data_IF_558743528337
#
_entry.id   IF_558743528337
#
_cell.length_a   1.000
_cell.length_b   1.000
_cell.length_c   1.000
_cell.angle_alpha   90.00
_cell.angle_beta   90.00
_cell.angle_gamma   90.00
#
_symmetry.space_group_name_H-M   'P 1'
#
loop_
_entity.id
_entity.type
_entity.pdbx_description
1 polymer ?
#
# COMPACT_ATOMS: atom_id res chain seq x y z
N UNK A 1 34.56 19.60 16.77
CA UNK A 1 33.58 20.72 15.55
C UNK A 1 33.78 20.16 14.13
N UNK A 2 33.91 19.32 13.47
CA UNK A 2 34.10 18.36 12.66
C UNK A 2 33.30 17.53 12.21
N UNK A 3 32.65 17.19 13.28
CA UNK A 3 31.17 16.46 13.41
C UNK A 3 29.83 17.11 14.05
N UNK A 4 30.19 18.20 13.85
CA UNK A 4 28.88 19.47 13.73
C UNK A 4 28.14 19.76 12.33
N UNK A 5 29.43 19.75 11.79
CA UNK A 5 29.52 20.31 10.27
C UNK A 5 28.70 19.46 8.82
N UNK A 6 28.27 18.32 9.64
CA UNK A 6 27.57 17.41 8.83
C UNK A 6 26.00 17.62 8.94
N UNK A 7 25.57 18.48 9.64
CA UNK A 7 24.11 18.86 9.97
C UNK A 7 23.22 20.23 8.71
N UNK A 8 24.82 20.22 7.60
CA UNK A 8 23.72 21.24 6.72
C UNK A 8 24.07 20.49 5.10
N UNK A 9 24.07 19.25 5.24
CA UNK A 9 23.49 18.66 4.00
C UNK A 9 22.59 17.98 4.59
N UNK A 10 21.40 18.16 3.65
CA UNK A 10 19.95 17.12 3.67
C UNK A 10 20.74 15.63 3.21
N UNK A 11 19.79 15.02 3.92
CA UNK A 11 19.63 13.59 3.66
C UNK A 11 19.60 13.11 2.22
N UNK A 12 20.29 11.92 1.76
CA UNK A 12 20.07 11.59 0.11
C UNK A 12 18.84 10.08 -0.02
N UNK A 13 17.66 10.75 -0.37
CA UNK A 13 16.50 10.02 -0.75
C UNK A 13 16.62 8.73 -1.88
N UNK A 14 17.82 8.79 -2.70
CA UNK A 14 17.62 8.24 -3.27
C UNK A 14 18.26 6.43 -3.03
N UNK A 15 17.34 5.40 -3.42
CA UNK A 15 17.39 4.15 -2.98
C UNK A 15 18.43 3.75 -3.14
N UNK A 16 19.48 3.95 -4.04
CA UNK A 16 20.73 3.33 -5.03
C UNK A 16 22.04 4.45 -3.35
N UNK A 17 21.56 5.41 -2.75
CA UNK A 17 22.08 6.52 -2.49
C UNK A 17 22.63 5.45 -0.57
N UNK A 18 23.56 6.40 -0.18
CA UNK A 18 23.95 5.86 1.07
C UNK A 18 23.03 5.49 2.52
N UNK A 19 21.85 6.20 2.77
CA UNK A 19 21.07 6.14 3.18
C UNK A 19 19.94 4.69 3.38
N UNK A 20 20.28 4.11 2.52
CA UNK A 20 19.79 2.92 2.21
C UNK A 20 20.51 1.83 3.05
N UNK A 21 21.62 2.29 2.85
CA UNK A 21 22.32 1.01 3.52
C UNK A 21 22.37 1.41 5.52
N UNK A 22 22.61 2.73 5.65
CA UNK A 22 22.16 3.29 7.36
C UNK A 22 21.04 2.73 7.20
N UNK A 23 20.07 2.70 7.11
CA UNK A 23 18.66 2.31 6.94
C UNK A 23 18.59 0.77 8.09
N UNK A 24 18.86 -0.17 6.79
CA UNK A 24 19.30 -1.06 6.98
C UNK A 24 20.26 -1.19 8.57
N UNK A 25 21.46 -0.56 8.52
CA UNK A 25 22.41 -1.10 9.89
C UNK A 25 21.43 -0.76 10.99
N UNK A 26 20.75 0.11 11.15
CA UNK A 26 20.00 0.86 11.90
C UNK A 26 18.80 0.21 12.34
N UNK A 27 18.55 -1.26 11.56
CA UNK A 27 17.07 -2.13 11.78
C UNK A 27 16.00 -1.19 11.33
N UNK A 28 16.03 -0.60 10.46
CA UNK A 28 14.94 0.67 10.20
C UNK A 28 13.83 -0.19 9.04
N UNK A 29 15.06 -1.50 8.10
CA UNK A 29 14.50 -2.06 7.15
C UNK A 29 13.63 -3.11 7.46
N UNK A 30 12.47 -3.22 7.12
CA UNK A 30 12.03 -4.49 7.18
C UNK A 30 11.37 -4.76 8.95
N UNK A 31 11.33 -3.52 9.63
CA UNK A 31 11.33 -3.47 10.98
C UNK A 31 9.73 -3.88 11.50
N UNK A 32 9.74 -4.08 12.70
CA UNK A 32 8.58 -4.33 13.58
C UNK A 32 7.69 -2.78 13.75
N UNK A 33 6.46 -2.04 13.14
CA UNK A 33 6.30 -1.46 13.36
C UNK A 33 5.25 -1.21 14.70
N UNK A 34 4.71 -0.52 15.27
CA UNK A 34 4.17 -0.18 16.07
C UNK A 34 2.67 -0.64 15.95
N UNK A 35 1.80 -0.60 16.16
CA UNK A 35 0.46 -1.31 15.77
C UNK A 35 -0.99 -1.42 16.95
N UNK A 36 -1.40 -0.46 16.87
CA UNK A 36 -2.77 -0.81 17.84
C UNK A 36 -3.49 -1.60 18.33
N UNK A 37 -4.34 -1.93 19.42
CA UNK A 37 -4.68 -3.01 19.86
C UNK A 37 -5.65 -2.88 18.92
N UNK A 38 -6.62 -4.35 18.59
CA UNK A 38 -8.20 -4.62 17.83
C UNK A 38 -8.11 -5.68 18.08
N UNK A 39 -9.98 -5.75 18.44
CA UNK A 39 -10.51 -7.36 18.30
C UNK A 39 -10.27 -7.96 16.71
N UNK A 40 -9.70 -9.26 17.01
CA UNK A 40 -9.86 -10.27 15.76
C UNK A 40 -11.07 -10.04 15.06
N UNK A 41 -12.05 -10.61 16.04
CA UNK A 41 -13.52 -10.58 14.90
C UNK A 41 -14.16 -9.21 14.81
N UNK A 42 -13.78 -8.31 15.17
CA UNK A 42 -13.82 -6.80 14.58
C UNK A 42 -13.11 -7.04 13.22
N UNK A 43 -11.69 -7.44 13.39
CA UNK A 43 -11.16 -6.71 12.42
C UNK A 43 -11.71 -7.94 11.02
N UNK A 44 -11.57 -8.90 11.31
CA UNK A 44 -12.28 -9.95 10.54
C UNK A 44 -13.48 -9.57 9.38
N UNK A 45 -14.23 -8.90 10.44
CA UNK A 45 -15.26 -8.36 9.52
C UNK A 45 -15.32 -6.93 8.98
N UNK A 46 -14.38 -6.11 9.34
CA UNK A 46 -13.76 -4.98 8.77
C UNK A 46 -13.15 -5.46 7.11
N UNK A 47 -11.82 -6.30 7.14
CA UNK A 47 -11.29 -7.14 6.12
C UNK A 47 -12.44 -7.31 5.28
N UNK A 48 -14.00 -7.57 5.06
CA UNK A 48 -14.71 -8.09 4.04
C UNK A 48 -14.87 -7.44 2.93
N UNK A 49 -14.70 -7.99 1.90
CA UNK A 49 -14.75 -7.36 0.30
C UNK A 49 -16.36 -7.56 -0.26
N UNK A 50 -16.50 -6.31 -1.12
CA UNK A 50 -17.92 -6.49 -1.81
C UNK A 50 -18.03 -5.76 -2.84
N UNK A 51 -17.99 -6.82 -3.91
CA UNK A 51 -18.06 -6.63 -5.37
C UNK A 51 -19.07 -5.98 -5.43
N UNK A 52 -20.17 -5.64 -5.03
CA UNK A 52 -21.37 -4.62 -5.29
C UNK A 52 -21.37 -3.18 -5.01
N UNK A 53 -20.24 -2.94 -4.18
CA UNK A 53 -20.07 -1.72 -3.32
C UNK A 53 -18.88 -1.26 -4.06
N UNK A 54 -17.96 -1.67 -4.53
CA UNK A 54 -16.67 -1.45 -5.31
C UNK A 54 -16.75 -1.07 -6.69
N UNK A 55 -18.42 -2.34 -7.26
CA UNK A 55 -18.91 -1.86 -8.37
C UNK A 55 -19.41 -0.83 -8.87
N UNK A 56 -20.80 -0.24 -7.92
CA UNK A 56 -21.28 1.22 -7.86
C UNK A 56 -20.31 2.39 -8.24
N UNK A 57 -19.34 1.94 -7.11
CA UNK A 57 -18.43 3.33 -6.96
C UNK A 57 -17.41 3.99 -8.06
N UNK A 58 -16.96 2.17 -8.86
CA UNK A 58 -16.29 2.44 -10.23
C UNK A 58 -17.45 2.67 -11.21
N UNK A 59 -18.18 2.29 -11.72
CA UNK A 59 -18.87 2.21 -12.77
C UNK A 59 -19.67 4.20 -12.51
N UNK A 60 -19.85 4.71 -11.39
CA UNK A 60 -20.35 6.02 -10.83
C UNK A 60 -19.06 7.10 -11.53
N UNK A 61 -17.67 6.22 -11.19
CA UNK A 61 -16.57 7.25 -11.70
C UNK A 61 -15.95 7.10 -12.92
N UNK A 62 -16.46 5.80 -13.85
CA UNK A 62 -16.57 5.79 -15.03
C UNK A 62 -17.39 6.69 -15.99
N UNK A 63 -18.61 6.50 -15.68
CA UNK A 63 -19.93 7.32 -15.66
C UNK A 63 -19.55 8.60 -15.92
N UNK A 64 -19.40 9.34 -15.06
CA UNK A 64 -19.17 10.98 -15.00
C UNK A 64 -17.62 10.96 -15.84
N UNK A 65 -16.67 10.03 -15.71
CA UNK A 65 -15.88 10.43 -16.56
C UNK A 65 -16.14 10.12 -18.28
N UNK A 66 -17.01 9.56 -18.48
CA UNK A 66 -17.52 9.59 -20.13
C UNK A 66 -18.55 10.92 -20.24
N UNK A 67 -19.13 10.72 -19.06
CA UNK A 67 -20.54 12.15 -19.19
C UNK A 67 -19.16 13.70 -19.62
N UNK A 68 -18.50 13.95 -18.61
CA UNK A 68 -17.99 15.16 -18.84
C UNK A 68 -17.13 14.34 -20.18
N UNK A 69 -16.64 13.81 -20.26
CA UNK A 69 -15.56 13.57 -21.72
C UNK A 69 -16.03 13.91 -22.66
N UNK A 70 -17.35 13.29 -23.05
CA UNK A 70 -18.77 13.73 -24.25
C UNK A 70 -19.07 15.29 -24.07
N UNK A 71 -19.35 16.27 -22.43
CA UNK A 71 -19.46 17.33 -22.58
C UNK A 71 -18.70 18.08 -23.26
N UNK A 72 -17.25 17.65 -22.65
CA UNK A 72 -16.01 18.31 -23.22
C UNK A 72 -15.98 18.41 -25.11
N UNK A 73 -16.16 17.20 -25.61
CA UNK A 73 -16.16 16.88 -26.78
C UNK A 73 -17.28 17.84 -27.69
N UNK A 74 -18.91 18.15 -27.16
CA UNK A 74 -19.85 18.64 -27.72
C UNK A 74 -19.50 20.19 -27.58
N UNK A 75 -19.07 20.71 -26.21
CA UNK A 75 -18.48 21.87 -26.05
C UNK A 75 -17.26 22.58 -26.19
N UNK A 76 -17.12 22.17 -27.15
CA UNK A 76 -15.17 21.69 -27.56
C UNK A 76 -15.17 23.60 -28.49
N UNK A 77 -14.17 23.67 -28.30
CA UNK A 77 -14.00 25.61 -28.52
C UNK A 77 -15.08 26.54 -27.97
N UNK A 78 -15.93 26.59 -26.90
CA UNK A 78 -16.93 27.46 -26.09
C UNK A 78 -15.51 27.61 -24.44
N UNK A 79 -16.62 28.53 -24.14
CA UNK A 79 -16.08 28.97 -22.60
C UNK A 79 -16.29 27.59 -21.58
N UNK A 80 -16.79 27.08 -21.93
CA UNK A 80 -17.33 25.43 -21.25
C UNK A 80 -16.39 24.85 -21.49
N UNK A 81 -15.17 24.39 -22.28
CA UNK A 81 -14.49 23.33 -22.90
C UNK A 81 -13.44 23.86 -21.22
N UNK A 82 -13.06 24.75 -20.60
CA UNK A 82 -12.55 24.94 -19.70
C UNK A 82 -12.30 24.76 -18.64
N UNK A 83 -13.89 24.46 -17.66
CA UNK A 83 -14.15 24.02 -16.26
C UNK A 83 -14.40 22.87 -16.64
N UNK A 84 -14.75 22.47 -17.63
CA UNK A 84 -14.52 20.79 -18.02
C UNK A 84 -13.60 20.40 -18.25
N UNK A 85 -12.71 20.60 -18.66
CA UNK A 85 -11.41 20.46 -18.73
C UNK A 85 -10.70 20.19 -17.57
N UNK A 86 -10.82 20.79 -16.03
CA UNK A 86 -10.95 20.39 -14.73
C UNK A 86 -10.82 19.72 -14.20
N UNK A 87 -12.36 19.14 -14.53
CA UNK A 87 -13.12 18.39 -13.98
C UNK A 87 -13.41 16.83 -14.88
N UNK A 88 -12.56 16.96 -15.63
CA UNK A 88 -12.57 15.70 -16.26
C UNK A 88 -11.12 15.06 -16.41
N UNK A 89 -10.21 16.25 -16.53
CA UNK A 89 -8.72 15.81 -15.66
C UNK A 89 -9.11 15.56 -14.18
N UNK A 90 -9.75 15.62 -13.76
CA UNK A 90 -9.59 15.66 -11.81
C UNK A 90 -9.98 14.46 -11.71
N UNK A 91 -11.10 13.46 -12.90
CA UNK A 91 -11.72 12.45 -12.41
C UNK A 91 -10.61 11.58 -13.58
N UNK A 92 -10.30 11.90 -14.70
CA UNK A 92 -8.99 10.92 -15.26
C UNK A 92 -7.85 10.62 -14.59
N UNK A 93 -7.34 11.78 -14.23
CA UNK A 93 -5.65 11.77 -13.34
C UNK A 93 -5.98 11.64 -12.12
N UNK A 94 -6.93 12.74 -11.24
CA UNK A 94 -6.86 12.95 -9.98
C UNK A 94 -7.37 11.72 -9.46
N UNK A 95 -8.34 11.44 -9.67
CA UNK A 95 -9.37 10.08 -9.13
C UNK A 95 -9.44 8.64 -8.99
N UNK A 96 -8.07 8.67 -10.12
CA UNK A 96 -7.26 7.20 -10.64
C UNK A 96 -6.48 6.71 -10.11
N UNK A 97 -5.97 7.48 -8.68
CA UNK A 97 -4.88 8.19 -7.78
C UNK A 97 -5.32 6.65 -6.76
N UNK A 98 -6.87 6.89 -6.08
CA UNK A 98 -7.04 6.05 -5.01
C UNK A 98 -7.75 4.72 -5.24
N UNK A 99 -8.23 4.73 -6.74
CA UNK A 99 -7.85 3.31 -7.83
C UNK A 99 -7.24 2.84 -8.05
N UNK A 100 -6.49 3.16 -8.15
CA UNK A 100 -4.71 2.24 -8.58
C UNK A 100 -4.30 1.79 -7.16
N UNK A 101 -4.46 2.60 -6.13
CA UNK A 101 -3.54 2.27 -4.91
C UNK A 101 -4.40 1.11 -4.37
N UNK A 102 -5.90 1.22 -4.56
CA UNK A 102 -6.87 0.10 -3.69
C UNK A 102 -6.86 -0.92 -4.22
N UNK A 103 -6.90 -0.92 -5.70
CA UNK A 103 -6.94 -2.25 -6.47
C UNK A 103 -5.74 -2.85 -6.58
N UNK A 104 -4.58 -1.93 -6.36
CA UNK A 104 -3.41 -2.58 -6.24
C UNK A 104 -2.99 -3.41 -5.25
N UNK A 105 -3.57 -3.08 -3.87
CA UNK A 105 -3.86 -3.82 -2.99
C UNK A 105 -4.84 -5.47 -2.78
N UNK A 106 -5.51 -5.65 -3.95
CA UNK A 106 -6.29 -6.41 -3.98
C UNK A 106 -7.40 -6.51 -3.08
N UNK A 107 -7.77 -5.07 -2.64
CA UNK A 107 -9.00 -4.73 -1.25
C UNK A 107 -10.67 -4.63 -1.73
N UNK A 108 -10.22 -3.52 -2.76
CA UNK A 108 -11.36 -2.87 -3.62
C UNK A 108 -12.49 -4.36 -3.63
N UNK A 109 -12.53 -5.20 -4.02
CA UNK A 109 -13.26 -5.96 -5.42
C UNK A 109 -12.51 -7.51 -4.53
N UNK A 110 -13.93 -8.62 -4.30
CA UNK A 110 -14.12 -9.81 -3.53
C UNK A 110 -13.49 -10.46 -4.49
N UNK A 111 -13.67 -9.74 -5.79
CA UNK A 111 -12.99 -10.69 -7.55
C UNK A 111 -12.01 -10.04 -7.92
N UNK A 112 -10.59 -10.56 -7.89
CA UNK A 112 -8.92 -10.17 -8.05
C UNK A 112 -8.90 -9.98 -9.30
N UNK A 113 -10.28 -10.25 -10.10
CA UNK A 113 -9.26 -9.86 -11.68
C UNK A 113 -10.51 -8.72 -12.05
N UNK A 114 -11.57 -7.92 -11.09
CA UNK A 114 -12.02 -7.35 -11.16
C UNK A 114 -11.35 -6.00 -10.28
N UNK A 115 -10.30 -6.54 -9.47
CA UNK A 115 -9.06 -5.25 -8.81
C UNK A 115 -8.20 -5.57 -9.58
N UNK A 116 -7.82 -5.96 -10.47
CA UNK A 116 -6.31 -6.38 -11.79
C UNK A 116 -7.15 -5.07 -12.97
N UNK A 117 -8.52 -5.61 -13.22
CA UNK A 117 -9.02 -4.52 -14.41
C UNK A 117 -9.00 -2.92 -14.04
N UNK A 118 -9.72 -2.38 -13.07
CA UNK A 118 -9.66 -1.12 -12.19
C UNK A 118 -8.02 -1.00 -11.89
N UNK A 119 -7.16 -1.55 -11.44
CA UNK A 119 -5.98 -1.07 -11.57
C UNK A 119 -4.97 -0.61 -11.82
N UNK A 120 -5.24 -1.70 -13.71
CA UNK A 120 -4.17 -1.22 -14.74
C UNK A 120 -5.24 -0.08 -15.77
N UNK A 121 -6.44 -0.03 -15.39
CA UNK A 121 -7.14 1.25 -16.04
C UNK A 121 -6.63 2.29 -15.35
N UNK A 122 -6.62 2.33 -13.83
CA UNK A 122 -6.14 3.21 -13.02
C UNK A 122 -4.49 4.02 -13.17
N UNK A 123 -3.88 2.80 -13.57
CA UNK A 123 -2.36 3.02 -13.78
C UNK A 123 -2.23 3.49 -14.65
N UNK A 124 -2.80 3.32 -16.32
CA UNK A 124 -2.53 3.83 -17.43
C UNK A 124 -3.09 5.47 -17.26
N UNK A 125 -3.63 5.76 -16.45
CA UNK A 125 -4.49 7.03 -16.06
C UNK A 125 -3.76 8.03 -15.70
N UNK A 126 -2.70 7.66 -14.63
CA UNK A 126 -1.57 7.81 -13.92
C UNK A 126 -0.10 7.99 -14.40
N UNK A 127 -0.15 7.45 -15.66
CA UNK A 127 0.95 6.59 -16.11
C UNK A 127 1.99 6.21 -15.03
N UNK A 128 1.53 5.58 -14.08
CA UNK A 128 2.23 4.08 -13.26
C UNK A 128 2.03 2.92 -13.99
N UNK A 129 3.17 2.46 -14.38
CA UNK A 129 3.55 0.87 -14.62
C UNK A 129 3.35 0.14 -13.66
N UNK A 130 1.81 -0.61 -14.05
CA UNK A 130 1.37 -1.55 -12.70
C UNK A 130 2.45 -2.28 -12.19
N UNK A 131 3.38 -2.81 -12.57
CA UNK A 131 4.08 -3.87 -12.04
C UNK A 131 5.24 -2.80 -11.27
N UNK A 132 6.21 -2.26 -11.73
CA UNK A 132 6.93 -0.94 -10.70
C UNK A 132 6.58 -0.43 -9.56
N UNK A 133 4.56 0.21 -10.14
CA UNK A 133 4.43 0.86 -9.02
C UNK A 133 3.67 -0.28 -8.27
N UNK A 134 3.59 -1.48 -8.24
CA UNK A 134 2.62 -2.43 -7.35
C UNK A 134 4.03 -2.89 -6.47
N UNK A 135 5.27 -2.92 -6.53
CA UNK A 135 6.38 -3.24 -5.87
C UNK A 135 6.67 -2.31 -5.36
N UNK A 136 6.76 -0.86 -5.82
CA UNK A 136 7.24 0.63 -5.17
C UNK A 136 6.35 0.60 -3.88
N UNK A 137 5.17 0.18 -3.82
CA UNK A 137 4.15 0.52 -2.87
C UNK A 137 4.09 -1.05 -2.06
N UNK A 138 4.47 -1.68 -2.38
CA UNK A 138 4.78 -2.74 -1.28
C UNK A 138 6.05 -2.14 -0.14
N UNK A 139 7.14 -2.03 -1.40
CA UNK A 139 8.02 -1.46 -0.32
C UNK A 139 7.67 0.32 0.76
N UNK A 140 6.85 0.79 0.02
CA UNK A 140 6.63 2.20 1.19
C UNK A 140 5.93 1.60 2.26
N UNK A 141 4.72 0.58 2.00
CA UNK A 141 3.83 0.16 3.37
C UNK A 141 5.21 -0.84 3.87
N UNK A 142 6.27 -1.22 3.73
CA UNK A 142 7.30 -1.69 4.41
C UNK A 142 8.17 -0.83 4.85
N UNK A 143 8.80 0.32 4.83
CA UNK A 143 9.57 1.07 4.84
C UNK A 143 8.63 2.32 4.80
N UNK A 144 7.77 3.00 4.99
CA UNK A 144 7.24 4.41 5.30
C UNK A 144 7.75 4.88 5.94
N UNK A 145 8.33 6.49 5.04
CA UNK A 145 9.00 7.44 4.97
C UNK A 145 10.44 7.05 5.45
N UNK A 146 10.89 5.89 5.72
CA UNK A 146 12.35 5.68 5.82
C UNK A 146 13.02 5.72 4.92
N UNK A 147 14.14 6.96 5.00
CA UNK A 147 14.99 8.01 3.96
C UNK A 147 16.25 6.67 3.33
N UNK A 148 15.95 6.51 2.03
CA UNK A 148 16.45 5.74 1.36
C UNK A 148 16.04 4.53 0.93
N UNK A 149 15.01 4.58 1.54
CA UNK A 149 14.30 2.58 1.52
C UNK A 149 12.78 2.90 0.76
N UNK A 150 12.12 4.06 1.20
CA UNK A 150 10.98 4.48 0.63
C UNK A 150 10.75 5.04 -0.79
N UNK A 151 10.74 4.24 -1.99
CA UNK A 151 10.42 5.25 -3.20
C UNK A 151 9.60 6.06 -3.33
N UNK A 152 8.32 6.27 -2.53
CA UNK A 152 7.35 6.99 -2.35
C UNK A 152 6.96 8.44 -1.87
N UNK A 153 8.28 8.41 -1.31
CA UNK A 153 8.57 10.32 -0.64
C UNK A 153 8.59 10.87 -1.63
N UNK A 154 7.31 11.72 -1.56
CA UNK A 154 7.45 12.84 -2.53
C UNK A 154 7.58 14.32 -1.75
N UNK A 155 7.79 14.12 -0.83
CA UNK A 155 8.77 15.58 -0.07
C UNK A 155 10.01 15.55 1.02
N UNK A 156 11.09 15.08 0.01
CA UNK A 156 11.85 14.83 0.59
C UNK A 156 12.56 16.55 1.21
N UNK A 157 13.83 16.44 2.56
CA UNK A 157 13.63 17.63 2.93
C UNK A 157 15.41 18.22 2.41
N UNK A 158 15.71 19.44 2.28
CA UNK A 158 14.56 20.45 2.30
C UNK A 158 13.73 20.18 1.22
N UNK A 159 12.30 20.66 1.16
CA UNK A 159 11.69 20.71 0.39
C UNK A 159 11.42 21.79 -0.65
N UNK A 160 11.67 21.76 -1.61
CA UNK A 160 11.91 23.78 -2.33
C UNK A 160 10.22 23.79 -3.12
N UNK A 161 9.81 24.87 -1.90
CA UNK A 161 8.52 25.15 -2.12
C UNK A 161 8.13 26.40 -3.03
N UNK A 162 9.19 26.90 -4.23
CA UNK A 162 9.13 27.35 -5.02
C UNK A 162 8.62 26.79 -6.37
N UNK A 163 8.40 25.36 -6.22
CA UNK A 163 8.35 24.17 -7.05
C UNK A 163 6.57 24.09 -6.92
N UNK A 164 6.05 24.59 -5.43
CA UNK A 164 5.22 24.16 -5.43
C UNK A 164 3.68 24.14 -6.49
N UNK A 165 3.27 25.62 -6.58
CA UNK A 165 2.63 25.53 -7.85
C UNK A 165 2.38 24.37 -9.12
N UNK A 166 3.76 24.69 -9.72
CA UNK A 166 4.37 23.64 -11.15
C UNK A 166 4.15 21.91 -10.08
N UNK A 167 3.67 21.95 -8.63
CA UNK A 167 3.54 20.28 -8.76
C UNK A 167 1.72 20.26 -8.84
N UNK A 168 1.02 20.82 -8.70
CA UNK A 168 -0.04 21.21 -9.03
C UNK A 168 -0.72 20.58 -10.48
N UNK A 169 0.59 20.51 -11.46
CA UNK A 169 0.83 20.14 -12.75
C UNK A 169 1.91 18.85 -12.34
N UNK A 170 1.56 18.08 -13.77
CA UNK A 170 2.27 17.04 -13.51
C UNK A 170 3.46 17.20 -14.44
N UNK A 171 3.73 18.46 -15.17
CA UNK A 171 4.36 19.15 -16.42
C UNK A 171 6.23 19.44 -15.67
N UNK A 172 6.53 18.62 -14.20
CA UNK A 172 7.72 18.23 -14.54
C UNK A 172 7.92 16.54 -14.14
N UNK A 173 7.04 16.14 -13.47
CA UNK A 173 7.35 14.52 -13.02
C UNK A 173 6.51 13.86 -13.84
N UNK A 174 5.80 14.56 -14.78
CA UNK A 174 4.60 13.92 -16.22
C UNK A 174 5.97 13.13 -17.41
N UNK A 175 6.42 14.37 -17.46
CA UNK A 175 7.86 14.14 -18.51
C UNK A 175 8.73 13.39 -17.72
N UNK A 176 9.27 13.15 -16.58
CA UNK A 176 9.90 12.16 -16.17
C UNK A 176 9.75 10.70 -16.28
N UNK A 177 8.51 10.59 -15.72
CA UNK A 177 7.67 9.39 -15.76
C UNK A 177 7.28 9.02 -17.32
N UNK A 178 7.34 9.82 -18.54
CA UNK A 178 7.12 9.36 -19.79
C UNK A 178 8.73 8.90 -20.06
N UNK A 179 9.69 9.88 -20.10
CA UNK A 179 11.23 9.77 -19.83
C UNK A 179 11.36 8.13 -19.37
N UNK A 180 11.08 8.00 -18.18
CA UNK A 180 11.17 6.50 -17.62
C UNK A 180 10.74 5.23 -18.46
N UNK A 181 9.03 5.23 -18.93
CA UNK A 181 8.30 4.48 -19.43
C UNK A 181 9.24 4.37 -20.40
N UNK A 182 9.79 5.25 -21.39
CA UNK A 182 10.22 5.15 -22.72
C UNK A 182 11.19 4.32 -22.71
N UNK A 183 12.29 4.56 -21.91
CA UNK A 183 13.49 3.93 -21.52
C UNK A 183 13.03 2.21 -21.32
N UNK A 184 12.13 1.79 -19.87
CA UNK A 184 11.81 0.69 -20.13
C UNK A 184 10.51 -0.20 -21.35
N UNK A 185 10.37 0.71 -22.12
CA UNK A 185 10.08 0.13 -23.32
C UNK A 185 11.08 -0.61 -24.50
N UNK A 186 12.15 0.01 -24.06
CA UNK A 186 13.54 -0.22 -24.52
C UNK A 186 14.00 -1.35 -24.06
N UNK A 187 13.43 -1.79 -22.89
CA UNK A 187 14.50 -2.76 -22.35
C UNK A 187 15.39 -2.04 -21.04
N UNK A 188 15.25 -0.72 -21.18
CA UNK A 188 16.61 0.00 -20.36
C UNK A 188 15.51 -0.08 -18.85
N UNK A 189 15.56 -0.90 -17.59
CA UNK A 189 15.48 -0.88 -16.98
C UNK A 189 16.20 0.13 -15.63
N UNK A 190 16.04 1.34 -14.92
CA UNK A 190 16.90 1.96 -14.11
C UNK A 190 17.10 1.02 -12.53
N UNK A 191 18.02 1.72 -12.00
CA UNK A 191 18.69 0.92 -10.64
C UNK A 191 17.60 0.88 -9.41
N UNK A 192 16.55 2.14 -9.55
CA UNK A 192 16.06 2.35 -8.32
C UNK A 192 14.80 1.04 -8.37
N UNK A 193 14.40 0.75 -9.89
CA UNK A 193 13.21 -0.36 -10.20
C UNK A 193 13.71 -1.62 -9.66
N UNK A 194 15.42 -2.00 -9.82
CA UNK A 194 16.36 -2.85 -9.75
C UNK A 194 15.86 -3.18 -8.31
N UNK A 195 16.11 -2.46 -7.41
CA UNK A 195 16.15 -2.46 -5.65
C UNK A 195 14.92 -2.90 -5.20
N UNK A 196 13.62 -2.81 -6.14
CA UNK A 196 12.30 -3.27 -5.37
C UNK A 196 11.51 -4.06 -6.56
N UNK A 197 12.02 -4.25 -7.96
CA UNK A 197 11.29 -5.23 -8.04
C UNK A 197 11.87 -6.43 -8.60
N UNK A 198 11.73 -7.57 -8.50
CA UNK A 198 12.27 -8.57 -8.48
C UNK A 198 12.64 -8.75 -10.17
N UNK A 199 13.84 -9.86 -10.39
CA UNK A 199 14.24 -9.48 -11.76
C UNK A 199 13.54 -10.43 -12.55
N UNK A 200 12.61 -11.39 -11.96
CA UNK A 200 11.42 -12.08 -13.51
C UNK A 200 10.34 -11.58 -12.99
N UNK A 201 10.63 -9.84 -12.89
CA UNK A 201 9.32 -9.52 -13.61
C UNK A 201 9.72 -8.47 -14.05
N UNK A 202 10.73 -7.94 -14.56
CA UNK A 202 11.49 -7.31 -15.63
C UNK A 202 10.89 -7.05 -17.16
N UNK A 203 10.53 -8.35 -17.68
CA UNK A 203 10.00 -8.77 -18.56
C UNK A 203 8.80 -8.12 -18.76
N UNK A 204 7.88 -8.04 -17.54
CA UNK A 204 6.28 -7.54 -17.60
C UNK A 204 6.31 -6.02 -17.77
N UNK A 205 7.55 -5.33 -17.13
CA UNK A 205 7.52 -4.01 -16.95
C UNK A 205 7.80 -3.34 -18.51
N UNK A 206 8.97 -4.23 -19.12
CA UNK A 206 8.72 -3.77 -20.58
C UNK A 206 7.61 -3.75 -21.49
N UNK A 207 7.10 -5.03 -21.26
CA UNK A 207 5.99 -5.10 -22.20
C UNK A 207 4.98 -4.04 -21.59
N UNK A 208 4.19 -3.88 -20.42
CA UNK A 208 3.82 -2.72 -20.02
C UNK A 208 4.25 -1.51 -20.58
N UNK A 209 5.31 -1.14 -20.22
CA UNK A 209 5.79 0.00 -21.08
C UNK A 209 5.49 0.31 -22.26
N UNK A 210 5.51 -0.58 -23.39
CA UNK A 210 5.03 -0.81 -24.91
C UNK A 210 4.04 -0.61 -24.92
N UNK A 211 2.96 -1.05 -24.14
CA UNK A 211 1.78 -0.91 -24.17
C UNK A 211 1.01 0.68 -23.88
N UNK A 212 2.03 0.99 -22.85
CA UNK A 212 1.83 2.59 -22.75
C UNK A 212 2.38 3.44 -23.79
N UNK A 213 3.17 3.50 -24.36
CA UNK A 213 3.51 4.04 -25.21
C UNK A 213 2.82 3.92 -27.01
N UNK A 214 2.40 2.64 -27.26
CA UNK A 214 1.79 2.43 -28.25
C UNK A 214 0.20 3.22 -27.61
N UNK A 215 -0.07 2.91 -27.03
CA UNK A 215 -1.82 3.64 -26.53
C UNK A 215 -1.64 5.33 -26.81
N UNK A 216 -0.49 5.62 -26.62
CA UNK A 216 -0.17 7.43 -26.21
C UNK A 216 0.22 7.66 -27.58
N UNK A 217 1.16 6.81 -28.25
CA UNK A 217 1.56 7.20 -29.89
C UNK A 217 0.25 7.37 -30.73
N UNK A 218 -0.65 6.43 -30.38
CA UNK A 218 -1.83 6.30 -30.92
C UNK A 218 -2.71 7.23 -31.30
N UNK A 219 -2.51 7.62 -29.97
CA UNK A 219 -3.55 9.11 -29.79
C UNK A 219 -3.15 10.12 -30.09
N UNK A 220 -1.85 10.36 -30.23
CA UNK A 220 -0.98 11.23 -30.67
C UNK A 220 -1.09 11.27 -32.52
N UNK A 221 -1.25 9.86 -32.96
CA UNK A 221 -1.34 9.79 -34.52
C UNK A 221 -2.88 9.71 -34.63
N UNK A 222 -3.82 9.91 -34.36
CA UNK A 222 -5.15 10.58 -33.99
C UNK A 222 -5.62 11.93 -34.35
N UNK A 223 -4.53 12.32 -33.38
CA UNK A 223 -5.04 13.99 -33.21
C UNK A 223 -4.14 14.80 -34.62
N UNK A 224 -2.82 13.96 -34.82
CA UNK A 224 -2.30 14.66 -36.06
C UNK A 224 -3.37 14.38 -37.62
N UNK A 225 -3.63 12.99 -37.41
CA UNK A 225 -4.22 12.28 -39.04
C UNK A 225 -6.19 13.19 -38.93
N UNK A 226 -6.51 13.57 -37.28
CA UNK A 226 -7.36 14.20 -37.52
C UNK A 226 -7.41 15.57 -37.53
N UNK A 227 -6.67 16.31 -37.54
CA UNK A 227 -6.08 18.37 -37.26
C UNK A 227 -6.73 18.52 -35.98
N UNK A 228 -7.26 17.40 -35.16
CA UNK A 228 -7.98 17.46 -33.90
C UNK A 228 -7.49 17.42 -32.65
N UNK A 229 -7.10 18.22 -31.66
CA UNK A 229 -6.41 18.01 -30.60
C UNK A 229 -7.80 17.14 -29.31
N UNK A 230 -8.85 16.89 -29.56
CA UNK A 230 -9.71 15.91 -28.74
C UNK A 230 -8.79 14.43 -28.67
N UNK A 231 -8.57 13.83 -29.24
CA UNK A 231 -7.48 12.49 -29.15
C UNK A 231 -6.64 12.36 -27.93
N UNK A 232 -5.63 13.58 -28.02
CA UNK A 232 -4.88 13.55 -27.16
C UNK A 232 -5.13 14.49 -25.88
N UNK A 233 -6.14 15.32 -25.98
CA UNK A 233 -6.65 15.92 -24.57
C UNK A 233 -7.71 14.94 -24.11
N UNK A 234 -8.50 13.89 -24.25
CA UNK A 234 -9.07 13.22 -23.78
C UNK A 234 -8.54 11.26 -23.42
N UNK A 235 -7.46 11.72 -24.36
CA UNK A 235 -6.40 10.05 -23.76
C UNK A 235 -5.06 10.54 -23.78
N UNK A 236 -4.43 10.48 -22.60
CA UNK A 236 -2.98 10.59 -22.43
C UNK A 236 -2.71 12.08 -21.49
N UNK A 237 -3.02 13.02 -22.36
CA UNK A 237 -2.81 14.56 -20.83
C UNK A 237 -3.34 15.00 -20.25
N UNK A 238 -4.77 14.10 -19.85
CA UNK A 238 -5.31 14.41 -18.87
C UNK A 238 -4.39 13.63 -17.65
N UNK A 239 -3.31 13.04 -17.77
CA UNK A 239 -2.71 12.77 -16.28
C UNK A 239 -1.73 13.49 -16.13
N UNK A 240 -1.55 14.80 -17.39
CA UNK A 240 -0.82 16.05 -17.01
C UNK A 240 -1.20 17.11 -16.17
N UNK A 241 -2.29 17.11 -16.88
CA UNK A 241 -3.22 18.64 -16.19
C UNK A 241 -4.51 18.51 -15.28
N UNK A 242 -4.83 17.10 -15.36
CA UNK A 242 -5.75 16.49 -14.62
C UNK A 242 -4.74 15.97 -12.96
N UNK A 243 -3.35 16.36 -13.16
CA UNK A 243 -2.47 15.90 -11.77
C UNK A 243 -3.41 16.52 -10.85
N UNK A 244 -3.88 17.80 -10.47
CA UNK A 244 -3.85 18.57 -9.61
C UNK A 244 -4.65 18.26 -8.59
N UNK A 245 -5.84 17.40 -8.37
CA UNK A 245 -6.54 16.38 -7.73
C UNK A 245 -6.49 15.34 -6.77
N UNK A 246 -4.81 14.82 -7.08
CA UNK A 246 -4.41 13.57 -6.60
C UNK A 246 -3.43 14.05 -5.67
N UNK A 247 -2.54 15.27 -6.21
CA UNK A 247 -1.94 16.07 -5.35
C UNK A 247 -2.28 16.59 -4.63
N UNK A 248 -4.00 17.33 -4.58
CA UNK A 248 -4.19 18.12 -3.64
C UNK A 248 -4.48 17.15 -2.50
N UNK A 249 -4.63 15.82 -2.47
CA UNK A 249 -5.09 14.61 -1.60
C UNK A 249 -3.65 14.16 -1.19
N UNK A 250 -2.75 13.84 -2.13
CA UNK A 250 -1.24 13.10 -1.30
C UNK A 250 -0.96 14.05 -0.44
N UNK A 251 -0.34 15.39 -0.90
CA UNK A 251 0.55 16.28 -0.06
C UNK A 251 -0.19 16.08 1.67
N UNK A 252 -1.82 16.05 1.80
CA UNK A 252 -2.13 15.40 3.02
C UNK A 252 -1.49 14.52 3.86
N UNK A 253 -1.43 13.31 3.24
CA UNK A 253 -0.71 12.03 3.74
C UNK A 253 0.50 12.00 4.40
N UNK A 254 1.69 12.34 3.82
CA UNK A 254 2.96 12.50 4.72
C UNK A 254 3.38 13.62 4.76
N UNK A 255 3.79 14.86 3.94
CA UNK A 255 4.17 15.32 4.11
C UNK A 255 4.58 16.43 5.36
N UNK A 256 5.88 16.84 5.63
CA UNK A 256 6.35 17.48 6.75
C UNK A 256 5.92 16.76 8.04
N UNK A 257 5.86 15.49 8.30
CA UNK A 257 5.75 14.73 9.71
C UNK A 257 6.93 14.07 9.28
N UNK A 258 7.46 13.36 10.68
CA UNK A 258 8.61 12.74 10.84
C UNK A 258 9.06 11.63 9.86
N UNK A 259 10.50 11.61 9.74
CA UNK A 259 11.04 10.20 8.80
C UNK A 259 11.67 9.34 10.20
N UNK A 260 12.18 7.93 9.15
CA UNK A 260 12.47 7.09 9.66
C UNK A 260 12.30 6.75 11.48
N UNK A 261 10.85 7.02 11.67
CA UNK A 261 9.80 6.44 12.68
C UNK A 261 9.09 5.34 12.43
N UNK A 262 9.10 4.10 13.45
CA UNK A 262 8.56 3.16 13.39
C UNK A 262 7.38 3.01 13.54
N UNK A 263 6.60 4.34 13.97
CA UNK A 263 5.06 3.97 14.27
C UNK A 263 4.49 5.55 13.33
N UNK A 264 3.13 4.52 12.38
CA UNK A 264 2.71 5.58 11.21
C UNK A 264 1.61 6.71 11.85
N UNK A 265 1.70 6.45 13.48
CA UNK A 265 0.84 8.11 14.02
C UNK A 265 1.84 9.10 13.93
N UNK A 266 3.11 9.17 13.84
CA UNK A 266 4.32 10.40 13.76
C UNK A 266 4.69 10.63 12.19
N UNK A 267 3.96 9.67 11.49
CA UNK A 267 4.41 9.58 9.65
C UNK A 267 3.57 9.53 8.98
N UNK A 268 2.36 10.08 9.30
CA UNK A 268 1.21 9.37 8.38
C UNK A 268 -0.47 10.18 9.10
N UNK A 269 -1.15 10.91 8.43
CA UNK A 269 -2.09 11.89 8.36
C UNK A 269 -3.28 11.19 7.93
N UNK A 270 -4.61 11.27 9.05
CA UNK A 270 -5.97 11.21 8.65
C UNK A 270 -6.44 12.64 8.34
N UNK A 271 -7.31 12.67 7.35
CA UNK A 271 -7.87 14.25 6.88
C UNK A 271 -9.13 14.10 6.86
N UNK A 272 -10.21 14.87 7.61
CA UNK A 272 -11.67 14.79 7.66
C UNK A 272 -11.79 15.46 5.95
N UNK A 273 -12.94 14.91 5.52
CA UNK A 273 -13.25 15.25 4.21
C UNK A 273 -14.61 15.33 3.77
N UNK A 274 -15.24 16.15 3.06
CA UNK A 274 -16.93 16.49 2.81
C UNK A 274 -17.21 14.62 1.90
N UNK A 275 -18.35 14.39 2.07
CA UNK A 275 -18.74 13.36 0.82
C UNK A 275 -18.15 13.16 -0.57
N UNK A 276 -18.05 14.31 -1.23
CA UNK A 276 -17.39 14.29 -2.56
C UNK A 276 -16.31 14.05 -2.96
N UNK A 277 -15.56 14.51 -1.78
CA UNK A 277 -13.93 14.48 -1.93
C UNK A 277 -13.78 13.00 -1.30
N UNK A 278 -14.39 12.47 -0.50
CA UNK A 278 -14.44 10.84 -0.40
C UNK A 278 -14.45 9.78 -1.11
N UNK A 279 -16.00 10.00 -1.81
CA UNK A 279 -15.54 9.38 -3.15
C UNK A 279 -14.71 9.39 -4.25
N UNK A 280 -14.27 10.97 -4.25
CA UNK A 280 -13.17 11.09 -5.41
C UNK A 280 -11.91 10.22 -4.92
N UNK A 281 -11.62 10.49 -3.68
CA UNK A 281 -10.58 10.00 -2.92
C UNK A 281 -10.71 7.90 -2.68
N UNK A 282 -11.88 7.56 -2.40
CA UNK A 282 -11.85 6.33 -1.94
C UNK A 282 -11.74 6.58 -0.61
N UNK A 283 -12.27 7.24 0.23
CA UNK A 283 -11.88 7.55 1.75
C UNK A 283 -10.67 7.37 2.22
N UNK A 284 -9.65 7.75 1.31
CA UNK A 284 -8.01 7.62 1.49
C UNK A 284 -7.56 8.36 2.26
N UNK A 285 -8.77 10.01 2.44
CA UNK A 285 -8.43 10.52 3.55
C UNK A 285 -8.31 9.46 5.24
N UNK A 286 -8.65 8.21 5.03
CA UNK A 286 -8.27 8.16 6.27
C UNK A 286 -7.13 7.01 5.77
N UNK A 287 -5.67 7.35 5.80
CA UNK A 287 -4.64 7.34 5.25
C UNK A 287 -4.07 6.22 6.79
N UNK A 288 -3.92 7.24 7.17
CA UNK A 288 -3.42 6.48 9.02
C UNK A 288 -3.58 5.62 9.04
N UNK A 289 -5.17 5.03 9.21
CA UNK A 289 -5.51 3.93 9.56
C UNK A 289 -5.40 2.67 8.28
N UNK A 290 -5.70 2.92 7.09
CA UNK A 290 -4.72 2.36 5.92
C UNK A 290 -3.44 1.64 6.36
N UNK A 291 -2.70 2.87 6.67
CA UNK A 291 -1.43 2.15 6.93
C UNK A 291 -0.51 1.52 7.75
N UNK A 292 -1.82 1.41 9.18
CA UNK A 292 -1.57 0.26 10.23
C UNK A 292 -2.56 -0.93 9.72
N UNK A 293 -3.79 -0.84 8.80
CA UNK A 293 -4.91 -2.42 8.64
C UNK A 293 -4.40 -1.99 6.94
N UNK A 294 -3.65 -2.38 6.36
CA UNK A 294 -3.61 -2.80 4.60
C UNK A 294 -4.86 -3.39 4.11
N UNK A 295 -4.79 -4.26 4.64
CA UNK A 295 -5.99 -4.95 4.17
C UNK A 295 -7.20 -4.44 4.01
N UNK A 296 -7.76 -3.53 4.97
CA UNK A 296 -9.19 -3.10 5.31
C UNK A 296 -9.44 -2.15 3.50
N UNK A 297 -10.45 -2.77 3.14
CA UNK A 297 -11.30 -2.17 1.85
C UNK A 297 -11.61 -0.59 2.30
N UNK A 298 -11.40 0.98 1.70
CA UNK A 298 -11.49 1.62 1.59
C UNK A 298 -13.09 2.11 2.32
N UNK A 299 -13.73 1.40 1.42
CA UNK A 299 -15.36 1.68 2.36
C UNK A 299 -15.59 0.85 3.88
N UNK A 300 -14.62 0.67 4.15
CA UNK A 300 -14.56 0.33 5.88
C UNK A 300 -13.61 1.07 6.47
N UNK A 301 -12.67 2.07 5.95
CA UNK A 301 -12.00 2.49 6.29
C UNK A 301 -12.62 3.60 7.53
N UNK A 302 -13.88 3.96 7.30
CA UNK A 302 -14.86 5.07 8.21
C UNK A 302 -14.71 4.14 9.40
N UNK A 303 -15.27 3.16 9.48
CA UNK A 303 -15.68 2.02 10.30
C UNK A 303 -14.24 1.82 11.70
N UNK A 304 -13.14 1.49 10.24
CA UNK A 304 -11.77 1.43 11.64
C UNK A 304 -11.55 2.31 11.64
N UNK A 305 -11.61 3.56 11.65
CA UNK A 305 -11.14 4.97 12.38
C UNK A 305 -12.09 4.70 14.03
N UNK A 306 -13.26 4.75 13.55
CA UNK A 306 -13.88 5.07 14.44
C UNK A 306 -13.77 3.81 16.15
N UNK A 307 -13.44 2.68 15.36
CA UNK A 307 -12.67 1.95 16.36
C UNK A 307 -11.17 2.19 17.09
N UNK A 308 -10.65 2.74 16.13
CA UNK A 308 -9.07 3.19 16.38
C UNK A 308 -9.02 4.37 16.77
N UNK A 309 -9.91 5.33 17.16
CA UNK A 309 -9.58 6.55 17.54
C UNK A 309 -9.11 6.73 19.14
N UNK A 310 -9.36 5.60 20.08
CA UNK A 310 -8.71 5.69 21.75
C UNK A 310 -7.29 5.77 20.94
N UNK A 311 -6.64 5.59 19.77
CA UNK A 311 -5.27 4.87 20.09
C UNK A 311 -4.00 5.82 18.93
N UNK A 312 -5.39 6.99 18.46
CA UNK A 312 -4.41 7.27 17.24
C UNK A 312 -4.74 9.25 17.58
N UNK A 313 -3.74 10.07 17.00
CA UNK A 313 -3.55 11.82 17.33
C UNK A 313 -5.46 11.96 17.06
N UNK A 314 -5.46 13.62 17.08
CA UNK A 314 -6.68 13.49 16.31
C UNK A 314 -6.67 13.90 14.62
N UNK A 315 -7.77 13.84 14.07
CA UNK A 315 -7.88 13.98 12.46
C UNK A 315 -7.47 15.77 12.46
N UNK A 316 -7.13 15.83 11.06
CA UNK A 316 -6.81 17.11 11.04
C UNK A 316 -8.49 17.56 10.92
N UNK A 317 -8.90 18.78 10.90
CA UNK A 317 -10.48 18.86 10.61
C UNK A 317 -10.54 19.22 9.16
N UNK A 318 -10.05 19.23 8.39
CA UNK A 318 -9.70 19.84 7.12
C UNK A 318 -8.89 19.76 6.15
N UNK A 319 -8.92 19.71 4.69
CA UNK A 319 -7.80 19.68 3.87
C UNK A 319 -6.74 21.08 4.32
N UNK A 320 -7.87 22.49 4.21
CA UNK A 320 -7.44 23.34 4.83
C UNK A 320 -6.32 23.54 6.12
N UNK A 321 -7.03 22.93 7.18
CA UNK A 321 -6.27 22.78 8.45
C UNK A 321 -4.67 21.83 7.99
N UNK A 322 -4.85 20.76 7.67
CA UNK A 322 -3.62 20.06 7.23
C UNK A 322 -2.29 20.82 6.20
N UNK A 323 -3.42 21.48 4.90
CA UNK A 323 -2.09 21.94 4.30
C UNK A 323 -1.63 23.87 5.06
N UNK A 324 -2.44 24.40 6.54
CA UNK A 324 -1.92 25.09 7.31
C UNK A 324 -0.78 24.14 7.80
N UNK A 325 -0.70 23.07 8.04
CA UNK A 325 0.25 22.26 9.00
C UNK A 325 1.40 22.28 8.63
N UNK A 326 1.07 21.63 7.19
CA UNK A 326 2.35 21.42 6.09
C UNK A 326 3.18 22.70 5.82
N UNK A 327 2.39 23.56 5.27
CA UNK A 327 3.19 24.94 4.80
C UNK A 327 4.01 25.52 6.27
N UNK A 328 3.52 25.15 7.12
CA UNK A 328 3.82 25.83 8.08
C UNK A 328 5.62 25.23 8.38
N UNK A 329 5.41 23.97 8.45
CA UNK A 329 6.09 22.67 9.16
C UNK A 329 7.53 22.66 7.79
N UNK A 330 6.86 23.16 6.37
CA UNK A 330 7.94 23.25 5.12
C UNK A 330 8.58 24.17 5.14
N UNK A 331 8.13 25.32 6.18
CA UNK A 331 8.84 26.81 6.30
C UNK A 331 9.80 26.87 7.24
N UNK A 332 9.66 26.17 7.96
CA UNK A 332 10.61 26.04 9.20
C UNK A 332 12.01 24.74 8.80
N UNK A 333 11.35 23.36 8.22
CA UNK A 333 12.43 22.86 7.07
C UNK A 333 13.25 23.43 6.26
N UNK A 334 12.98 24.43 5.81
CA UNK A 334 13.72 25.18 4.63
C UNK A 334 14.91 25.91 5.37
N UNK A 335 15.15 26.23 6.58
CA UNK A 335 15.85 26.70 7.29
C UNK A 335 16.31 26.06 8.57
N UNK A 336 15.21 24.80 9.26
CA UNK A 336 16.35 23.79 9.95
C UNK A 336 15.54 22.69 9.40
N UNK A 337 16.14 21.71 8.52
CA UNK A 337 15.64 20.43 7.88
C UNK A 337 15.57 19.20 9.04
N UNK A 338 16.10 19.45 10.05
CA UNK A 338 15.64 18.87 11.36
C UNK A 338 14.06 19.16 12.09
N UNK A 339 13.64 20.31 11.74
CA UNK A 339 11.98 20.48 12.41
C UNK A 339 11.08 19.43 11.77
N UNK A 340 10.34 19.56 13.01
CA UNK A 340 9.23 18.40 12.90
C UNK A 340 8.02 19.00 13.76
N UNK A 341 7.24 18.40 13.27
CA UNK A 341 5.59 18.38 14.00
C UNK A 341 5.80 17.93 15.39
N UNK A 342 5.56 18.81 16.29
CA UNK A 342 5.63 18.13 17.79
C UNK A 342 4.17 18.34 17.83
N UNK A 343 3.16 19.28 17.68
CA UNK A 343 1.97 19.66 18.08
C UNK A 343 0.57 19.04 18.26
N UNK A 344 0.73 17.74 17.37
CA UNK A 344 0.44 16.17 17.49
C UNK A 344 -0.06 15.71 18.10
N UNK A 345 -0.77 15.83 19.53
CA UNK A 345 -1.17 15.09 20.62
C UNK A 345 -1.24 13.31 20.08
N UNK A 346 -0.17 12.63 20.52
CA UNK A 346 -0.34 11.35 20.03
C UNK A 346 -0.44 10.48 21.65
N UNK A 347 -1.56 9.66 21.46
CA UNK A 347 -1.76 8.72 22.74
C UNK A 347 -0.61 7.93 22.97
N UNK A 348 -0.38 7.88 24.42
CA UNK A 348 0.95 7.15 24.79
C UNK A 348 0.54 5.82 25.23
N UNK A 349 0.24 5.04 24.23
CA UNK A 349 -0.01 3.57 24.60
C UNK A 349 1.11 2.74 24.14
N UNK A 350 1.62 1.87 25.13
CA UNK A 350 2.84 0.54 24.98
C UNK A 350 2.19 -0.30 24.12
N UNK A 351 3.34 -0.96 23.46
CA UNK A 351 3.16 -1.88 22.18
C UNK A 351 2.37 -2.59 22.76
N UNK A 352 1.60 -3.48 21.78
CA UNK A 352 0.78 -4.42 22.41
C UNK A 352 1.69 -5.98 22.92
N UNK A 353 1.54 -6.50 24.23
CA UNK A 353 2.06 -7.72 24.26
C UNK A 353 2.03 -8.87 23.62
N UNK A 354 2.76 -9.21 22.61
CA UNK A 354 3.15 -10.59 21.88
C UNK A 354 1.40 -11.54 22.59
N UNK A 355 0.62 -11.74 21.58
CA UNK A 355 -1.00 -12.20 21.99
C UNK A 355 -0.63 -14.19 22.90
N UNK A 356 -1.29 -14.79 22.83
CA UNK A 356 -0.92 -16.01 23.55
C UNK A 356 -0.16 -17.25 22.42
N UNK A 357 1.17 -17.03 23.25
CA UNK A 357 2.37 -17.65 22.45
C UNK A 357 2.18 -19.25 23.00
N UNK A 358 2.38 -20.31 22.67
CA UNK A 358 2.13 -21.68 23.01
C UNK A 358 3.51 -22.34 22.84
N UNK A 359 3.94 -22.73 23.51
CA UNK A 359 5.77 -23.44 23.61
C UNK A 359 5.45 -24.80 23.81
N UNK A 360 5.60 -25.59 22.79
CA UNK A 360 5.68 -26.98 22.65
C UNK A 360 6.01 -28.37 23.81
N UNK A 361 4.77 -28.86 24.63
CA UNK A 361 5.37 -29.59 25.60
C UNK A 361 5.90 -31.55 24.87
N UNK A 362 7.26 -31.38 25.08
CA UNK A 362 7.45 -32.90 24.58
C UNK A 362 7.40 -34.15 25.47
N UNK A 363 6.43 -35.38 24.11
CA UNK A 363 6.36 -36.32 24.62
C UNK A 363 6.81 -37.24 24.94
N UNK A 364 7.56 -38.05 25.85
CA UNK A 364 8.48 -38.74 26.06
C UNK A 364 8.78 -40.37 25.37
N UNK A 365 7.77 -40.57 25.36
CA UNK A 365 6.97 -41.99 24.52
C UNK A 365 7.45 -42.15 23.19
N UNK A 366 6.28 -40.92 22.40
CA UNK A 366 6.36 -40.77 21.27
C UNK A 366 7.90 -39.89 20.17
N UNK A 367 8.15 -38.89 21.18
CA UNK A 367 9.28 -37.75 20.73
C UNK A 367 8.64 -36.78 20.34
N UNK A 368 6.54 -36.74 20.27
CA UNK A 368 6.25 -36.01 19.84
C UNK A 368 6.27 -34.19 20.50
N UNK A 369 5.06 -33.50 20.09
CA UNK A 369 5.21 -32.41 20.84
C UNK A 369 3.52 -32.43 20.57
N UNK A 370 3.29 -31.46 22.24
CA UNK A 370 1.86 -31.40 22.23
C UNK A 370 1.39 -29.62 22.02
N UNK A 371 0.72 -29.41 21.36
CA UNK A 371 0.85 -27.85 21.10
C UNK A 371 -0.55 -27.51 21.94
N UNK A 372 -1.44 -28.16 22.86
CA UNK A 372 -2.78 -27.57 23.36
C UNK A 372 -3.91 -28.49 23.31
N UNK A 373 -4.82 -28.29 23.66
CA UNK A 373 -6.29 -28.95 23.51
C UNK A 373 -6.94 -28.54 21.90
N UNK A 374 -7.73 -29.12 21.29
CA UNK A 374 -8.36 -28.73 20.31
C UNK A 374 -9.32 -27.63 20.58
N UNK A 375 -9.93 -27.78 21.73
CA UNK A 375 -11.08 -26.87 22.43
C UNK A 375 -10.37 -25.76 22.85
N UNK A 376 -9.55 -25.63 22.71
CA UNK A 376 -8.62 -24.18 23.56
C UNK A 376 -9.07 -23.09 22.57
N UNK A 377 -8.70 -23.47 21.33
CA UNK A 377 -8.30 -22.97 19.54
C UNK A 377 -10.00 -22.89 18.69
N UNK A 378 -10.66 -21.71 18.92
CA UNK A 378 -11.68 -21.66 18.36
C UNK A 378 -11.43 -21.46 16.46
N UNK A 379 -12.43 -22.57 15.70
CA UNK A 379 -12.61 -22.48 14.54
C UNK A 379 -12.40 -21.29 13.61
N UNK A 380 -11.19 -21.01 13.19
CA UNK A 380 -10.30 -20.03 12.02
C UNK A 380 -9.80 -19.24 13.31
N UNK A 381 -9.38 -19.80 14.25
CA UNK A 381 -8.28 -19.23 14.95
C UNK A 381 -7.00 -19.40 14.43
N UNK A 382 -6.48 -18.44 14.82
CA UNK A 382 -4.33 -18.26 14.50
C UNK A 382 -3.34 -18.33 15.79
N UNK A 383 -2.56 -19.04 16.11
CA UNK A 383 -1.74 -18.84 17.20
C UNK A 383 -0.58 -18.81 17.11
N UNK A 384 0.36 -18.36 18.20
CA UNK A 384 2.05 -18.16 17.71
C UNK A 384 2.14 -19.37 18.41
N UNK A 385 3.39 -20.42 17.52
CA UNK A 385 4.24 -21.22 18.78
C UNK A 385 5.44 -21.01 17.92
N UNK A 386 6.09 -21.17 18.97
CA UNK A 386 8.09 -21.00 19.38
C UNK A 386 8.16 -22.16 19.93
N UNK A 387 8.97 -22.70 19.13
CA UNK A 387 9.97 -24.06 19.09
C UNK A 387 10.85 -23.55 18.38
N UNK A 388 12.35 -23.71 19.55
CA UNK A 388 14.01 -23.48 19.18
C UNK A 388 14.29 -22.19 18.23
N UNK A 389 13.85 -21.69 18.94
CA UNK A 389 13.64 -20.22 18.27
C UNK A 389 13.43 -19.52 17.18
N UNK A 390 12.58 -20.61 16.62
CA UNK A 390 11.34 -20.32 15.26
C UNK A 390 9.82 -20.32 15.55
N UNK A 391 9.02 -19.67 14.84
CA UNK A 391 8.35 -19.04 14.99
C UNK A 391 7.16 -19.76 14.13
N UNK A 392 6.27 -20.62 14.12
CA UNK A 392 5.37 -21.07 13.69
C UNK A 392 3.77 -20.77 13.69
N UNK A 393 2.91 -20.65 12.50
CA UNK A 393 1.93 -20.76 12.97
C UNK A 393 0.55 -21.59 12.80
N UNK A 394 0.13 -21.79 13.99
CA UNK A 394 -1.03 -22.99 14.26
C UNK A 394 -2.53 -22.22 13.80
N UNK A 395 -3.10 -22.88 12.98
CA UNK A 395 -4.40 -22.95 12.33
C UNK A 395 -4.97 -23.66 12.72
N UNK A 396 -6.49 -23.60 13.18
CA UNK A 396 -7.49 -24.52 13.34
C UNK A 396 -8.25 -24.34 12.27
N UNK A 397 -8.86 -25.03 10.90
CA UNK A 397 -9.03 -24.27 9.89
C UNK A 397 -10.46 -25.22 9.96
N UNK A 398 -10.97 -25.84 10.49
CA UNK A 398 -11.99 -26.76 10.87
C UNK A 398 -12.34 -27.07 12.31
N UNK A 399 -13.91 -27.78 12.48
CA UNK A 399 -13.59 -28.52 13.66
C UNK A 399 -12.96 -30.30 13.60
N UNK A 400 -12.57 -30.41 12.86
CA UNK A 400 -11.52 -31.45 12.67
C UNK A 400 -10.19 -31.74 11.80
N UNK A 401 -9.85 -30.30 11.78
CA UNK A 401 -8.68 -29.61 11.02
C UNK A 401 -7.66 -29.03 11.38
N UNK A 402 -6.46 -29.45 11.81
CA UNK A 402 -5.10 -28.12 12.34
C UNK A 402 -4.30 -27.78 10.89
N UNK A 403 -3.60 -27.16 11.04
CA UNK A 403 -2.47 -26.73 10.08
C UNK A 403 -1.40 -26.14 11.33
N UNK A 404 -0.05 -26.35 11.05
CA UNK A 404 0.55 -26.19 11.31
C UNK A 404 1.72 -25.49 10.02
N UNK A 405 2.42 -24.24 9.59
CA UNK A 405 2.91 -24.37 8.71
C UNK A 405 4.49 -22.98 9.42
N UNK A 406 5.33 -22.87 8.35
CA UNK A 406 6.17 -21.40 8.98
C UNK A 406 5.75 -20.00 9.47
N UNK A 407 5.67 -19.32 10.52
CA UNK A 407 4.86 -18.23 11.07
C UNK A 407 5.32 -17.18 10.44
N UNK A 408 6.51 -16.58 9.99
CA UNK A 408 6.81 -15.40 8.64
C UNK A 408 6.38 -15.44 7.93
N UNK A 409 5.81 -14.20 7.08
CA UNK A 409 5.28 -14.53 5.73
C UNK A 409 6.75 -14.52 5.12
N UNK A 410 6.81 -15.08 3.98
CA UNK A 410 8.30 -15.40 3.16
C UNK A 410 8.69 -13.95 2.28
N UNK A 411 7.82 -13.11 2.30
CA UNK A 411 8.07 -11.43 1.42
C UNK A 411 8.64 -11.07 2.72
N UNK A 412 8.23 -10.79 3.57
CA UNK A 412 8.84 -9.73 4.38
C UNK A 412 8.66 -10.38 6.08
N UNK A 413 9.44 -9.13 7.12
CA UNK A 413 9.43 -9.17 8.34
C UNK A 413 7.71 -9.50 9.00
N UNK A 414 6.68 -9.91 8.92
CA UNK A 414 5.01 -9.95 9.26
C UNK A 414 4.77 -11.19 10.13
N UNK A 415 4.49 -11.79 10.93
CA UNK A 415 3.65 -12.48 11.53
C UNK A 415 2.54 -12.88 11.03
N UNK A 416 2.25 -14.24 10.50
CA UNK A 416 1.03 -14.30 9.65
C UNK A 416 -0.27 -14.75 10.24
N UNK A 417 -0.22 -14.71 11.37
CA UNK A 417 -1.13 -15.01 12.64
C UNK A 417 -1.91 -13.49 13.27
N UNK A 418 -1.25 -12.08 12.54
CA UNK A 418 -1.60 -11.52 13.08
C UNK A 418 -2.74 -11.05 11.35
N UNK A 419 -2.44 -11.53 10.86
CA UNK A 419 -3.61 -11.29 8.93
C UNK A 419 -5.10 -12.24 9.38
N UNK A 420 -5.36 -12.44 8.40
CA UNK A 420 -6.72 -12.96 8.33
C UNK A 420 -6.31 -14.54 7.98
N UNK A 421 -7.32 -15.29 8.11
CA UNK A 421 -7.50 -17.04 8.33
C UNK A 421 -9.00 -17.18 7.06
N UNK A 422 -8.96 -17.91 6.27
CA UNK A 422 -10.36 -17.79 5.43
C UNK A 422 -10.20 -19.56 4.63
N UNK A 423 -10.82 -19.96 5.64
CA UNK A 423 -10.78 -21.50 4.95
C UNK A 423 -9.23 -22.13 5.42
N UNK A 424 -8.59 -22.49 4.11
CA UNK A 424 -7.29 -22.96 3.97
C UNK A 424 -6.16 -22.10 3.67
N UNK A 425 -6.54 -20.71 3.91
CA UNK A 425 -6.00 -19.32 3.11
C UNK A 425 -5.42 -18.63 4.01
N UNK A 426 -4.18 -18.33 5.01
CA UNK A 426 -3.97 -17.22 5.41
C UNK A 426 -3.33 -16.36 4.44
N UNK A 427 -3.78 -15.10 4.96
CA UNK A 427 -3.53 -14.04 4.56
C UNK A 427 -2.52 -13.23 5.35
N UNK A 428 -1.26 -12.09 5.04
CA UNK A 428 -0.45 -11.21 5.71
C UNK A 428 -1.11 -10.44 6.06
N UNK A 429 -0.93 -10.03 7.32
CA UNK A 429 -1.94 -8.45 7.63
C UNK A 429 -0.74 -7.20 6.61
N UNK A 430 0.32 -7.33 6.39
CA UNK A 430 1.47 -6.09 5.69
C UNK A 430 0.68 -5.69 3.98
N UNK A 431 0.84 -6.58 3.51
CA UNK A 431 0.67 -6.36 2.08
C UNK A 431 -0.26 -7.67 1.25
N UNK A 432 -1.10 -8.39 2.32
CA UNK A 432 -2.07 -9.19 1.59
C UNK A 432 -1.74 -10.26 0.73
N UNK A 433 -0.22 -10.36 1.12
CA UNK A 433 -0.08 -11.91 0.41
C UNK A 433 -0.51 -13.43 0.69
N UNK A 434 -0.70 -14.50 0.28
CA UNK A 434 -1.72 -15.14 0.81
C UNK A 434 -0.83 -16.41 0.43
N UNK A 435 -1.47 -17.45 1.27
CA UNK A 435 -0.87 -18.85 1.32
C UNK A 435 -1.44 -19.82 1.48
N UNK A 436 -1.80 -20.98 0.40
CA UNK A 436 -2.45 -22.13 1.10
C UNK A 436 -1.83 -23.14 1.65
N UNK A 437 -2.55 -23.03 3.31
CA UNK A 437 -1.55 -23.86 4.81
C UNK A 437 -1.76 -25.56 4.76
N UNK A 438 -2.36 -26.19 3.39
CA UNK A 438 -2.04 -27.33 2.71
C UNK A 438 -0.92 -27.91 2.10
N UNK A 439 -0.96 -26.61 1.32
CA UNK A 439 0.65 -27.15 0.28
C UNK A 439 1.73 -26.64 0.66
N UNK A 440 1.53 -25.10 1.67
CA UNK A 440 2.43 -23.74 1.80
C UNK A 440 2.26 -22.81 0.60
N UNK A 441 1.73 -23.13 -0.55
CA UNK A 441 2.16 -22.45 -1.87
C UNK A 441 2.20 -20.91 -1.48
N UNK A 442 2.60 -20.00 -2.33
CA UNK A 442 2.58 -18.79 -2.10
C UNK A 442 1.08 -18.67 -3.14
N UNK A 443 0.15 -17.83 -2.92
CA UNK A 443 -0.88 -18.32 -3.97
C UNK A 443 -1.40 -16.81 -4.58
N UNK A 444 -0.92 -15.65 -3.48
CA UNK A 444 -1.02 -14.15 -4.01
C UNK A 444 0.67 -13.53 -3.90
N UNK A 445 0.50 -12.24 -4.38
CA UNK A 445 1.84 -11.72 -4.30
C UNK A 445 1.70 -10.40 -2.59
N UNK A 446 2.63 -10.04 -2.90
CA UNK A 446 3.79 -10.44 -2.80
C UNK A 446 4.85 -11.21 -2.08
N UNK A 447 4.04 -12.31 -1.64
CA UNK A 447 4.62 -13.49 -1.38
C UNK A 447 4.83 -14.48 -2.48
N UNK A 448 6.54 -14.83 -3.06
CA UNK A 448 6.60 -15.71 -3.94
C UNK A 448 7.49 -16.96 -3.97
N UNK A 449 7.54 -17.02 -2.39
CA UNK A 449 8.04 -18.61 -1.92
C UNK A 449 7.46 -18.86 -0.86
N UNK A 450 7.35 -20.45 -1.36
CA UNK A 450 6.08 -20.97 -0.18
C UNK A 450 6.57 -21.32 0.93
N UNK A 451 5.69 -21.48 2.11
CA UNK A 451 5.73 -21.58 3.68
C UNK A 451 6.26 -22.97 3.83
N UNK A 452 6.94 -23.29 4.57
CA UNK A 452 7.38 -24.59 5.45
C UNK A 452 5.94 -25.21 5.75
N UNK A 453 5.11 -26.05 5.56
CA UNK A 453 4.34 -26.57 6.00
C UNK A 453 4.65 -28.09 6.96
N UNK A 454 4.51 -28.30 8.17
CA UNK A 454 4.57 -29.31 9.22
C UNK A 454 3.45 -30.41 9.57
N UNK A 455 4.06 -31.50 9.95
CA UNK A 455 2.93 -32.78 9.89
C UNK A 455 2.59 -31.95 11.08
N UNK A 456 0.93 -32.40 11.30
CA UNK A 456 -0.03 -31.90 12.64
C UNK A 456 -1.17 -32.89 12.70
N UNK A 457 -1.62 -33.27 13.53
CA UNK A 457 -2.68 -33.87 14.16
C UNK A 457 -3.40 -33.88 15.33
N UNK A 458 -4.86 -34.18 15.41
CA UNK A 458 -5.29 -34.33 16.49
C UNK A 458 -5.71 -35.42 16.77
N UNK A 459 -5.02 -36.03 18.58
CA UNK A 459 -4.77 -36.90 18.86
C UNK A 459 -5.53 -37.16 19.89
N UNK A 460 -7.08 -37.63 20.13
CA UNK A 460 -7.46 -37.47 21.57
C UNK A 460 -7.77 -36.52 22.29
N UNK A 461 -8.42 -35.27 21.21
CA UNK A 461 -8.53 -33.66 21.46
C UNK A 461 -7.47 -33.04 21.46
N UNK A 462 -6.20 -33.70 21.67
CA UNK A 462 -4.64 -33.27 21.80
C UNK A 462 -4.33 -32.66 20.43
N UNK A 463 -3.76 -31.54 20.11
CA UNK A 463 -3.06 -31.19 18.79
C UNK A 463 -1.73 -31.90 19.00
N UNK A 464 -0.92 -31.96 18.23
CA UNK A 464 0.57 -33.02 18.13
C UNK A 464 0.93 -32.88 16.53
N UNK A 465 2.37 -32.63 17.23
CA UNK A 465 3.07 -32.26 15.48
C UNK A 465 4.60 -32.96 15.86
N UNK A 466 5.18 -33.55 14.93
CA UNK A 466 6.82 -34.21 15.56
C UNK A 466 7.71 -32.48 14.98
N UNK A 467 7.04 -31.71 14.21
CA UNK A 467 7.84 -30.73 13.48
C UNK A 467 9.01 -30.91 12.11
N UNK A 468 8.41 -32.31 11.97
CA UNK A 468 8.83 -32.50 10.74
C UNK A 468 8.07 -32.00 9.52
N UNK A 469 8.76 -31.29 8.07
CA UNK A 469 8.01 -30.84 7.43
C UNK A 469 7.21 -31.93 6.43
N UNK A 470 5.98 -31.59 6.07
CA UNK A 470 5.07 -32.46 5.71
C UNK A 470 5.47 -32.79 4.42
N UNK A 471 5.87 -34.19 3.51
CA UNK A 471 5.58 -33.98 2.30
C UNK A 471 4.51 -34.42 1.13
N UNK A 472 4.61 -33.32 0.55
CA UNK A 472 3.37 -33.39 -0.81
C UNK A 472 3.05 -35.15 -0.82
N UNK A 473 1.98 -35.65 -0.60
CA UNK A 473 1.79 -36.90 -1.63
C UNK A 473 1.56 -36.49 -2.58
N UNK A 474 2.22 -36.44 -3.84
CA UNK A 474 2.81 -36.31 -5.37
C UNK A 474 1.49 -36.74 -5.94
#
# INVERSE_FOLDING_TARGET
MKELTNLIEGKDYSLDGPENSRAVQAGLANAVWWQPPIDREKLVTLTQQSNLRAAIDTITWLGLLVTFGASLVISWFSWWSIPLLVVYGALYGGAADSRWHECGHDTAFRNSRLNTAVYYLASFFLWREPTVWKWSHYRHHSDTLIVGRDPEIAFPRPTHLSKFPLLFSHLGNGFRLLKRISKHSLGLIDSEVKDYVPDNEHKRVVWEARIFIIILLSSTASSIWTWHPLPIVLLGLPTIYGAWLFIFFGITQHAGLQEDVLDHRFNTRTVLMNPAFRFLYSNMNYHLEHHLFPEVPYYCLPSLHDELKPYLPNPSPSCIAAYREVFTILKKQKHNIGAEITSRDIPVIGQQKEGVVVFPRRMEITGSFHLGAVGDIKVGAMMKVKHRGDIHLLCRTSETEVRLASGMCTHGNAFLGEGTLSGNTVQCPKHNGQFDLGTGKATNKPATADLTVYNCEIIDGQITTDFKKRQDNA
#
